data_IF_506468788375
#
_entry.id   IF_506468788375
#
_cell.length_a   1.000
_cell.length_b   1.000
_cell.length_c   1.000
_cell.angle_alpha   90.00
_cell.angle_beta   90.00
_cell.angle_gamma   90.00
#
_symmetry.space_group_name_H-M   'P 1'
#
loop_
_entity.id
_entity.type
_entity.pdbx_description
1 polymer ?
#
# COMPACT_ATOMS: atom_id res chain seq x y z
N UNK A 1 -22.52 -3.96 -14.50
CA UNK A 1 -22.63 -4.59 -13.17
C UNK A 1 -21.17 -3.94 -12.62
N UNK A 2 -21.69 -3.31 -11.32
CA UNK A 2 -20.11 -2.88 -10.24
C UNK A 2 -19.62 -3.88 -9.55
N UNK A 3 -18.50 -3.64 -9.66
CA UNK A 3 -17.83 -4.86 -8.45
C UNK A 3 -17.96 -4.85 -7.10
N UNK A 4 -17.20 -5.39 -6.38
CA UNK A 4 -17.20 -5.73 -5.05
C UNK A 4 -16.04 -4.68 -4.93
N UNK A 5 -15.32 -4.35 -5.42
CA UNK A 5 -14.20 -3.24 -5.47
C UNK A 5 -15.05 -1.92 -5.13
N UNK A 6 -15.88 -1.73 -5.89
CA UNK A 6 -16.64 -0.35 -6.46
C UNK A 6 -17.28 -0.04 -5.18
N UNK A 7 -18.16 -1.09 -4.63
CA UNK A 7 -18.87 -1.24 -3.30
C UNK A 7 -17.90 -0.86 -2.48
N UNK A 8 -16.59 -1.51 -2.07
CA UNK A 8 -15.92 -1.46 -1.33
C UNK A 8 -15.98 0.32 -0.70
N UNK A 9 -14.59 0.56 -2.44
CA UNK A 9 -14.45 2.22 -2.49
C UNK A 9 -15.60 3.14 -2.09
N UNK A 10 -16.77 3.08 -2.59
CA UNK A 10 -17.70 3.71 -2.01
C UNK A 10 -18.19 3.89 0.05
N UNK A 11 -17.95 2.39 -0.13
CA UNK A 11 -18.18 2.35 1.87
C UNK A 11 -17.10 3.08 2.54
N UNK A 12 -15.73 3.35 1.57
CA UNK A 12 -14.58 3.61 2.71
C UNK A 12 -14.80 4.91 2.79
N UNK A 13 -15.27 5.63 1.07
CA UNK A 13 -15.43 7.40 1.01
C UNK A 13 -16.60 7.44 2.00
N UNK A 14 -18.05 7.03 2.12
CA UNK A 14 -18.48 7.52 2.81
C UNK A 14 -18.52 7.88 4.08
N UNK A 15 -17.44 6.41 4.81
CA UNK A 15 -16.63 6.01 6.35
C UNK A 15 -16.23 7.65 6.61
N UNK A 16 -15.11 7.72 5.73
CA UNK A 16 -14.02 8.50 5.78
C UNK A 16 -15.06 10.23 5.79
N UNK A 17 -16.15 10.33 5.25
CA UNK A 17 -16.70 11.72 5.02
C UNK A 17 -17.02 12.16 6.33
N UNK A 18 -18.21 10.53 6.43
CA UNK A 18 -18.39 11.06 7.82
C UNK A 18 -17.79 11.27 9.10
N UNK A 19 -16.63 11.18 9.66
CA UNK A 19 -15.92 11.04 10.38
C UNK A 19 -15.32 12.63 10.07
N UNK A 20 -15.26 12.97 8.96
CA UNK A 20 -14.95 14.21 9.11
C UNK A 20 -16.20 15.32 9.17
N UNK A 21 -17.36 14.87 9.74
CA UNK A 21 -18.72 15.95 10.03
C UNK A 21 -19.18 16.27 8.34
N UNK A 22 -18.70 16.12 7.08
CA UNK A 22 -18.82 16.57 5.74
C UNK A 22 -20.60 15.67 5.54
N UNK A 23 -20.96 16.97 5.05
CA UNK A 23 -21.91 16.24 4.04
C UNK A 23 -21.56 15.42 2.36
N UNK A 24 -22.72 15.12 2.04
CA UNK A 24 -22.44 14.61 0.46
C UNK A 24 -22.22 16.07 -0.48
N UNK A 25 -22.89 17.25 -0.83
CA UNK A 25 -22.79 18.18 -0.85
C UNK A 25 -21.42 19.05 -0.94
N UNK A 26 -20.84 19.02 0.51
CA UNK A 26 -19.93 19.68 1.14
C UNK A 26 -18.35 18.91 0.11
N UNK A 27 -18.63 17.84 0.26
CA UNK A 27 -17.41 16.97 -0.42
C UNK A 27 -17.74 17.04 -2.08
N UNK A 28 -18.50 17.18 -2.23
CA UNK A 28 -18.68 16.71 -3.85
C UNK A 28 -18.46 18.83 -4.57
N UNK A 29 -18.70 19.87 -3.80
CA UNK A 29 -18.07 21.22 -4.04
C UNK A 29 -16.67 21.19 -3.90
N UNK A 30 -15.94 20.52 -2.83
CA UNK A 30 -14.48 20.33 -2.75
C UNK A 30 -13.84 19.48 -3.64
N UNK A 31 -14.22 18.93 -4.10
CA UNK A 31 -14.27 17.61 -5.46
C UNK A 31 -14.02 18.48 -6.92
N UNK A 32 -15.36 20.05 -7.42
CA UNK A 32 -15.32 20.53 -8.30
C UNK A 32 -16.76 18.99 -8.95
N UNK A 33 -17.37 18.41 -8.52
CA UNK A 33 -18.55 17.29 -8.74
C UNK A 33 -20.02 18.01 -8.38
N UNK A 34 -21.25 17.21 -8.98
CA UNK A 34 -22.31 17.16 -8.32
C UNK A 34 -22.48 16.20 -7.13
N UNK A 35 -23.51 16.23 -6.17
CA UNK A 35 -23.59 15.91 -5.15
C UNK A 35 -23.78 14.23 -5.68
N UNK A 36 -24.60 14.54 -6.45
CA UNK A 36 -25.19 13.32 -6.77
C UNK A 36 -24.66 11.87 -7.50
N UNK A 37 -23.28 12.57 -7.91
CA UNK A 37 -22.11 11.57 -7.80
C UNK A 37 -21.25 11.10 -6.94
N UNK A 38 -21.09 11.95 -5.61
CA UNK A 38 -20.72 11.69 -4.76
C UNK A 38 -21.68 10.30 -4.39
N UNK A 39 -23.09 10.36 -4.24
CA UNK A 39 -23.80 9.45 -3.80
C UNK A 39 -24.06 8.46 -4.66
N UNK A 40 -23.75 8.58 -6.00
CA UNK A 40 -23.36 7.30 -6.60
C UNK A 40 -22.43 6.62 -6.32
N UNK A 41 -20.94 7.07 -5.85
CA UNK A 41 -19.63 6.49 -5.70
C UNK A 41 -19.89 6.24 -3.95
N UNK A 42 -20.78 6.56 -3.69
CA UNK A 42 -20.83 5.80 -2.00
C UNK A 42 -21.55 4.58 -1.87
N UNK A 43 -22.90 4.48 -3.08
CA UNK A 43 -23.26 3.45 -3.03
C UNK A 43 -23.05 2.75 -3.77
N UNK A 44 -21.73 2.71 -4.67
CA UNK A 44 -21.00 1.63 -5.77
C UNK A 44 -21.73 1.48 -7.08
N UNK A 45 -22.82 2.62 -7.46
CA UNK A 45 -23.37 2.43 -8.55
C UNK A 45 -22.68 3.29 -9.55
N UNK A 46 -21.65 3.66 -9.31
CA UNK A 46 -20.56 4.21 -10.67
C UNK A 46 -19.15 4.26 -10.07
N UNK A 47 -18.44 3.56 -11.00
CA UNK A 47 -17.09 3.42 -10.50
C UNK A 47 -16.26 4.59 -10.77
N UNK A 48 -15.11 4.99 -9.57
CA UNK A 48 -14.86 5.92 -9.37
C UNK A 48 -13.14 5.69 -10.29
N UNK A 49 -13.01 6.81 -11.14
CA UNK A 49 -12.05 6.72 -12.01
C UNK A 49 -10.26 7.12 -11.12
N UNK A 50 -9.75 6.69 -11.67
CA UNK A 50 -7.96 6.98 -10.72
C UNK A 50 -7.77 8.36 -10.55
N UNK A 51 -7.95 9.56 -11.52
CA UNK A 51 -8.29 11.03 -11.38
C UNK A 51 -8.94 11.18 -10.15
N UNK A 52 -10.38 10.68 -10.52
CA UNK A 52 -11.45 11.24 -8.81
C UNK A 52 -10.99 10.49 -7.88
N UNK A 53 -10.66 9.09 -7.78
CA UNK A 53 -9.81 8.49 -6.51
C UNK A 53 -8.88 9.36 -5.87
N UNK A 54 -7.77 10.26 -6.85
CA UNK A 54 -6.94 10.87 -5.90
C UNK A 54 -7.23 12.34 -5.22
N UNK A 55 -8.32 12.87 -6.35
CA UNK A 55 -8.51 14.11 -5.98
C UNK A 55 -9.64 13.88 -4.94
N UNK A 56 -10.59 12.95 -4.36
CA UNK A 56 -11.18 12.12 -3.21
C UNK A 56 -10.04 11.87 -2.06
N UNK A 57 -8.75 11.78 -2.45
CA UNK A 57 -7.71 11.43 -1.24
C UNK A 57 -7.36 12.70 -0.61
N UNK A 58 -7.11 13.86 -1.43
CA UNK A 58 -6.55 15.24 -1.15
C UNK A 58 -7.73 15.43 -0.39
N UNK A 59 -9.00 16.22 -0.60
CA UNK A 59 -10.51 15.91 -0.58
C UNK A 59 -10.53 15.33 1.40
N UNK A 60 -10.22 14.45 1.61
CA UNK A 60 -10.43 13.59 2.61
C UNK A 60 -9.00 13.45 3.40
N UNK A 61 -8.13 14.03 3.02
CA UNK A 61 -6.83 13.93 3.74
C UNK A 61 -5.92 12.54 4.19
N UNK A 62 -6.58 11.78 3.50
CA UNK A 62 -6.33 10.22 3.30
C UNK A 62 -4.70 10.26 2.17
N UNK A 63 -4.55 9.15 2.60
CA UNK A 63 -3.88 8.45 1.18
C UNK A 63 -4.49 7.60 0.27
N UNK A 64 -4.15 7.39 -1.11
CA UNK A 64 -5.09 6.89 -2.24
C UNK A 64 -5.54 4.98 -1.50
N UNK A 65 -4.23 4.56 -0.93
CA UNK A 65 -4.31 3.24 -0.21
C UNK A 65 -5.06 3.07 0.44
N UNK A 66 -6.11 4.28 1.48
CA UNK A 66 -7.01 4.04 2.39
C UNK A 66 -8.54 3.49 1.55
N UNK A 67 -8.64 3.59 0.42
CA UNK A 67 -9.86 3.29 -0.05
C UNK A 67 -9.67 1.76 -0.41
N UNK A 68 -8.47 0.82 -0.71
CA UNK A 68 -9.11 -0.43 -0.73
C UNK A 68 -8.34 -1.06 1.02
N UNK A 69 -8.03 -0.83 1.74
CA UNK A 69 -8.09 -1.08 3.20
C UNK A 69 -8.78 -2.34 3.40
N UNK A 70 -8.54 -3.46 3.44
CA UNK A 70 -9.56 -4.65 3.77
C UNK A 70 -10.24 -5.25 2.80
N UNK A 71 -9.33 -4.84 1.48
CA UNK A 71 -9.70 -5.62 0.20
C UNK A 71 -8.97 -7.53 0.34
N UNK A 72 -8.11 -7.11 1.30
CA UNK A 72 -7.06 -8.10 1.31
C UNK A 72 -7.42 -9.30 1.76
N UNK A 73 -8.71 -10.08 1.37
CA UNK A 73 -9.13 -11.47 1.18
C UNK A 73 -8.87 -12.00 -0.18
N UNK A 74 -8.93 -11.26 -1.67
CA UNK A 74 -8.37 -11.75 -2.77
C UNK A 74 -7.36 -11.51 -3.07
N UNK A 75 -5.85 -12.21 -2.50
CA UNK A 75 -4.64 -11.54 -3.07
C UNK A 75 -4.80 -12.96 -4.57
N UNK A 76 -4.98 -12.92 -5.48
CA UNK A 76 -4.54 -13.82 -6.73
C UNK A 76 -3.51 -14.43 -6.69
N UNK A 77 -2.49 -13.99 -6.19
CA UNK A 77 -0.94 -14.00 -5.73
C UNK A 77 -0.39 -14.38 -4.42
N UNK A 78 -1.71 -15.19 -3.69
CA UNK A 78 -1.36 -15.82 -2.26
C UNK A 78 -0.01 -15.77 -1.51
N UNK A 79 -0.25 -14.44 -1.51
CA UNK A 79 1.04 -13.81 -0.40
C UNK A 79 0.24 -13.52 0.99
N UNK A 80 0.83 -14.50 1.98
CA UNK A 80 1.24 -13.99 3.17
C UNK A 80 1.74 -12.22 3.12
N UNK A 81 0.37 -11.71 3.49
CA UNK A 81 1.15 -10.37 3.09
C UNK A 81 2.75 -9.87 3.67
N UNK A 82 3.68 -9.51 2.84
CA UNK A 82 5.10 -9.05 3.30
C UNK A 82 5.24 -7.95 3.72
N UNK A 83 3.69 -7.03 3.88
CA UNK A 83 4.03 -5.80 4.69
C UNK A 83 3.56 -5.95 5.89
N UNK A 84 3.17 -6.98 6.44
CA UNK A 84 2.64 -7.65 8.00
C UNK A 84 4.01 -8.21 8.40
N UNK A 85 4.85 -8.95 7.85
CA UNK A 85 5.70 -9.85 7.98
C UNK A 85 6.89 -8.33 8.07
N UNK A 86 6.54 -7.83 7.18
CA UNK A 86 8.06 -5.85 7.25
C UNK A 86 7.13 -5.64 8.56
N UNK A 87 6.13 -5.09 8.50
CA UNK A 87 5.89 -4.06 9.56
C UNK A 87 6.29 -5.12 11.00
N UNK A 88 6.15 -6.11 11.19
CA UNK A 88 6.72 -6.74 12.66
C UNK A 88 8.29 -7.20 11.93
N UNK A 89 8.70 -7.39 11.24
CA UNK A 89 10.13 -7.67 11.28
C UNK A 89 11.21 -6.27 11.20
N UNK A 90 10.54 -4.91 11.03
CA UNK A 90 11.22 -3.54 10.73
C UNK A 90 10.93 -3.24 12.31
N UNK A 91 9.47 -3.85 12.96
CA UNK A 91 9.77 -2.92 14.63
C UNK A 91 10.38 -3.38 15.45
N UNK A 92 11.37 -4.48 15.23
CA UNK A 92 12.53 -5.31 15.83
C UNK A 92 13.40 -4.44 15.70
N UNK A 93 14.10 -4.16 17.41
CA UNK A 93 15.00 -2.86 17.50
C UNK A 93 16.28 -3.88 16.55
N UNK A 94 16.93 -5.12 16.83
CA UNK A 94 17.97 -5.48 15.70
C UNK A 94 17.91 -4.94 14.34
N UNK A 95 16.32 -5.43 13.48
CA UNK A 95 16.20 -4.87 12.59
C UNK A 95 16.19 -3.73 12.17
N UNK A 96 16.32 -2.51 12.78
CA UNK A 96 16.33 -0.86 12.41
C UNK A 96 18.01 -0.71 12.76
N UNK A 97 18.59 -1.19 13.79
CA UNK A 97 19.98 -0.82 14.07
C UNK A 97 20.81 -1.62 12.64
N UNK A 98 20.39 -2.74 12.21
CA UNK A 98 21.23 -3.63 11.30
C UNK A 98 20.94 -2.61 9.96
N UNK A 99 19.60 -2.42 9.41
CA UNK A 99 18.76 -0.77 8.64
C UNK A 99 19.91 0.16 8.35
N UNK A 100 19.61 0.77 9.95
CA UNK A 100 20.24 2.13 10.23
C UNK A 100 22.11 1.73 9.98
N UNK A 101 22.76 0.50 10.55
CA UNK A 101 24.44 0.75 10.20
C UNK A 101 24.55 0.42 8.54
N UNK A 102 23.50 -0.13 8.19
CA UNK A 102 23.62 -0.57 6.54
C UNK A 102 23.54 0.77 5.78
N UNK A 103 22.78 1.56 6.07
CA UNK A 103 22.89 3.01 5.24
C UNK A 103 23.95 3.91 5.71
N UNK A 104 24.24 3.73 6.68
CA UNK A 104 25.79 4.13 7.37
C UNK A 104 26.87 3.66 6.45
N UNK A 105 26.57 2.83 5.54
CA UNK A 105 27.91 2.14 4.72
C UNK A 105 28.19 2.93 3.76
N UNK A 106 29.44 2.98 3.40
CA UNK A 106 29.24 3.13 1.64
C UNK A 106 29.39 1.90 0.54
N UNK A 107 29.13 2.33 -0.62
CA UNK A 107 28.75 0.90 -1.66
C UNK A 107 29.44 0.04 -1.65
N UNK A 108 30.55 -0.37 -1.38
CA UNK A 108 31.33 -1.09 -1.38
C UNK A 108 31.18 -2.30 -0.34
N UNK A 109 31.27 -1.65 0.88
CA UNK A 109 30.83 -2.68 2.18
C UNK A 109 29.44 -3.20 2.00
N UNK A 110 28.32 -2.07 1.86
CA UNK A 110 26.88 -3.30 1.71
C UNK A 110 26.59 -3.88 0.49
N UNK A 111 27.08 -3.97 -0.28
CA UNK A 111 27.68 -5.06 -1.29
C UNK A 111 27.92 -6.60 -0.87
N UNK A 112 29.21 -6.27 0.64
CA UNK A 112 30.07 -7.68 1.10
C UNK A 112 28.79 -8.03 2.15
N UNK A 113 27.99 -6.96 3.06
CA UNK A 113 27.39 -7.25 3.93
C UNK A 113 26.03 -8.17 3.25
N UNK A 114 25.84 -7.54 2.23
CA UNK A 114 24.70 -8.33 1.31
C UNK A 114 24.79 -9.93 1.24
N UNK A 115 26.16 -10.45 0.64
CA UNK A 115 26.58 -11.21 -0.14
C UNK A 115 26.93 -12.39 0.83
N UNK A 116 27.09 -11.52 2.28
CA UNK A 116 27.60 -12.41 3.34
C UNK A 116 26.08 -13.03 4.11
N UNK A 117 24.71 -12.34 4.42
CA UNK A 117 24.01 -12.49 4.39
C UNK A 117 22.92 -13.38 3.49
N UNK A 118 23.05 -12.91 2.04
CA UNK A 118 22.49 -14.31 1.25
C UNK A 118 23.46 -15.87 1.59
N UNK A 119 24.78 -15.72 1.68
CA UNK A 119 25.80 -17.26 2.04
C UNK A 119 25.48 -17.64 3.27
N UNK A 120 24.46 -16.90 4.26
CA UNK A 120 24.32 -17.66 5.44
C UNK A 120 22.77 -18.56 5.27
N UNK A 121 22.07 -17.73 4.19
CA UNK A 121 20.46 -18.57 3.57
C UNK A 121 20.69 -19.89 3.42
N UNK A 122 20.50 -20.38 3.97
CA UNK A 122 20.43 -22.47 3.64
C UNK A 122 19.74 -22.46 2.85
N UNK A 123 18.89 -21.99 1.86
CA UNK A 123 18.17 -21.96 0.49
C UNK A 123 18.71 -21.81 -0.48
N UNK A 124 20.08 -20.90 -0.49
CA UNK A 124 20.54 -20.29 -1.81
C UNK A 124 21.72 -21.75 -1.87
N UNK A 125 21.26 -22.24 -2.91
CA UNK A 125 22.60 -22.80 -3.98
C UNK A 125 23.57 -22.05 -4.28
N UNK A 126 24.95 -21.93 -4.17
CA UNK A 126 26.22 -21.90 -4.62
C UNK A 126 26.38 -21.58 -6.09
N UNK A 127 26.13 -20.86 -6.55
CA UNK A 127 26.67 -20.42 -8.13
C UNK A 127 28.07 -20.84 -8.15
N UNK A 128 28.35 -21.72 -7.94
CA UNK A 128 30.09 -22.06 -8.51
C UNK A 128 30.61 -21.35 -9.35
N UNK A 129 31.16 -20.20 -9.37
CA UNK A 129 31.56 -19.85 -10.55
C UNK A 129 33.00 -20.38 -11.63
N UNK A 130 32.83 -21.67 -12.03
CA UNK A 130 34.07 -22.15 -12.44
C UNK A 130 34.76 -20.96 -13.50
N UNK A 131 35.82 -20.97 -12.72
CA UNK A 131 37.07 -20.34 -13.37
C UNK A 131 37.89 -21.43 -13.76
N UNK A 132 38.25 -21.16 -14.69
CA UNK A 132 39.55 -22.21 -15.34
C UNK A 132 40.27 -21.32 -15.74
N UNK A 133 42.13 -21.67 -16.07
CA UNK A 133 42.69 -21.27 -16.52
C UNK A 133 43.12 -20.74 -17.74
#
# INVERSE_FOLDING_TARGET
MTSDIDLHVGKRLRRRRRLLGLTQQALAEQVGIRFQQIQKYECGANRVSAARLFELSEALSVPVQYFYEGLSERDPFGSEDPTNIASDVLSKKETMDLVRAYYAMGEGPRKHLLDLAKSLDPGTKPTLRLVAP
#
